data_IF_565112329456
#
_entry.id   IF_565112329456
#
_cell.length_a   1.000
_cell.length_b   1.000
_cell.length_c   1.000
_cell.angle_alpha   90.00
_cell.angle_beta   90.00
_cell.angle_gamma   90.00
#
_symmetry.space_group_name_H-M   'P 1'
#
loop_
_entity.id
_entity.type
_entity.pdbx_description
1 polymer ?
#
# COMPACT_ATOMS: atom_id res chain seq x y z
N UNK A 1 6.66 13.07 7.43
CA UNK A 1 6.69 11.40 7.61
C UNK A 1 7.50 10.14 6.40
N UNK A 2 8.25 9.43 6.79
CA UNK A 2 8.69 8.65 6.03
C UNK A 2 7.47 7.63 5.88
N UNK A 3 7.14 6.83 4.79
CA UNK A 3 5.64 6.08 4.72
C UNK A 3 6.53 5.22 3.83
N UNK A 4 6.75 3.61 4.86
CA UNK A 4 7.05 2.63 4.39
C UNK A 4 5.96 1.74 3.55
N UNK A 5 6.72 0.99 2.45
CA UNK A 5 5.34 0.30 1.80
C UNK A 5 5.75 -1.07 1.25
N UNK A 6 5.59 -1.75 2.27
CA UNK A 6 5.92 -3.38 1.95
C UNK A 6 4.62 -4.29 1.18
N UNK A 7 4.90 -3.91 -0.46
CA UNK A 7 3.99 -5.10 -1.32
C UNK A 7 4.03 -6.42 -0.96
N UNK A 8 3.40 -7.45 -0.67
CA UNK A 8 3.81 -8.84 -0.34
C UNK A 8 3.03 -9.99 -1.50
N UNK A 9 3.69 -10.81 -1.86
CA UNK A 9 3.17 -12.01 -2.36
C UNK A 9 3.10 -13.00 -1.20
N UNK A 10 2.63 -13.83 -1.58
CA UNK A 10 2.16 -15.63 -0.51
C UNK A 10 3.62 -16.40 -1.21
N UNK A 11 4.16 -17.01 0.18
CA UNK A 11 5.15 -17.50 0.04
C UNK A 11 4.86 -19.47 -0.36
N UNK A 12 5.72 -19.99 -1.05
CA UNK A 12 5.14 -20.85 -1.92
C UNK A 12 4.49 -21.67 -1.00
N UNK A 13 3.27 -22.04 -2.07
CA UNK A 13 2.43 -22.86 -1.55
C UNK A 13 1.28 -22.57 -0.60
N UNK A 14 1.31 -21.31 -0.34
CA UNK A 14 0.23 -20.44 -0.02
C UNK A 14 -0.51 -19.86 -0.86
N UNK A 15 -2.00 -20.10 -0.74
CA UNK A 15 -2.72 -18.95 -1.53
C UNK A 15 -2.80 -17.41 -1.62
N UNK A 16 -3.42 -16.88 -2.31
CA UNK A 16 -3.39 -15.55 -1.74
C UNK A 16 -4.60 -15.12 -0.93
N UNK A 17 -5.23 -16.01 -1.15
CA UNK A 17 -6.69 -16.01 -0.39
C UNK A 17 -5.84 -15.88 1.66
N UNK A 18 -5.29 -17.24 1.68
CA UNK A 18 -4.52 -17.52 2.77
C UNK A 18 -3.82 -16.44 3.79
N UNK A 19 -2.93 -16.04 2.63
CA UNK A 19 -2.23 -14.94 3.14
C UNK A 19 -2.56 -13.53 3.32
N UNK A 20 -3.69 -13.09 2.55
CA UNK A 20 -4.66 -12.03 2.75
C UNK A 20 -5.32 -12.10 4.36
N UNK A 21 -5.95 -13.90 4.17
CA UNK A 21 -6.18 -13.73 6.05
C UNK A 21 -5.51 -13.75 6.84
N UNK A 22 -4.40 -13.98 6.75
CA UNK A 22 -3.52 -14.35 7.73
C UNK A 22 -2.80 -12.54 8.06
N UNK A 23 -2.97 -11.71 7.36
CA UNK A 23 -2.36 -10.38 6.77
C UNK A 23 -3.53 -9.97 7.69
N UNK A 24 -4.33 -10.43 7.63
CA UNK A 24 -5.66 -9.41 8.02
C UNK A 24 -5.71 -9.79 9.46
N UNK A 25 -6.08 -10.91 9.92
CA UNK A 25 -6.10 -10.75 11.38
C UNK A 25 -5.26 -11.47 12.08
N UNK A 26 -4.16 -12.48 11.94
CA UNK A 26 -3.31 -12.32 12.65
C UNK A 26 -2.32 -11.31 12.80
N UNK A 27 -1.69 -11.00 11.71
CA UNK A 27 -0.89 -10.26 11.63
C UNK A 27 -1.19 -8.89 12.44
N UNK A 28 -2.18 -8.46 11.59
CA UNK A 28 -2.81 -7.41 12.96
C UNK A 28 -2.81 -7.34 14.21
N UNK A 29 -3.17 -8.91 14.61
CA UNK A 29 -2.95 -8.77 16.35
C UNK A 29 -1.86 -8.59 16.77
N UNK A 30 -0.63 -9.29 16.19
CA UNK A 30 0.87 -9.46 16.33
C UNK A 30 0.82 -7.77 16.40
N UNK A 31 0.95 -6.84 15.93
CA UNK A 31 1.01 -5.56 15.23
C UNK A 31 0.43 -4.59 16.13
N UNK A 32 -0.43 -5.06 16.28
CA UNK A 32 -1.36 -4.15 17.41
C UNK A 32 -1.25 -3.93 18.76
N UNK A 33 -0.45 -5.84 19.27
CA UNK A 33 -0.35 -5.76 20.11
C UNK A 33 1.17 -5.33 20.62
N UNK A 34 2.41 -5.23 19.80
CA UNK A 34 3.85 -4.85 19.81
C UNK A 34 3.59 -3.39 20.10
N UNK A 35 3.15 -2.98 21.29
CA UNK A 35 3.36 -1.43 21.78
C UNK A 35 4.49 -0.92 21.73
N UNK A 36 5.58 -1.55 22.08
CA UNK A 36 6.94 -0.70 22.50
C UNK A 36 7.58 -0.66 21.05
N UNK A 37 7.18 -1.27 20.09
CA UNK A 37 7.43 -1.55 18.76
C UNK A 37 6.50 -0.12 18.11
N UNK A 38 5.26 0.06 18.31
CA UNK A 38 4.43 0.93 17.65
C UNK A 38 4.80 2.44 18.11
N UNK A 39 5.98 2.65 19.17
CA UNK A 39 5.95 4.04 19.27
C UNK A 39 6.85 5.00 18.30
N UNK A 40 7.48 3.84 17.24
CA UNK A 40 8.55 4.34 16.44
C UNK A 40 7.07 4.43 15.05
N UNK A 41 5.80 4.16 14.93
CA UNK A 41 5.09 3.92 13.82
C UNK A 41 3.72 4.88 14.26
N UNK A 42 3.19 6.12 14.24
CA UNK A 42 2.66 7.09 14.49
C UNK A 42 1.35 6.70 13.70
N UNK A 43 1.26 5.93 12.59
CA UNK A 43 0.34 5.69 11.87
C UNK A 43 0.42 4.16 10.89
N UNK A 44 -0.72 3.67 11.00
CA UNK A 44 -0.95 2.36 10.68
C UNK A 44 -2.00 1.94 9.54
N UNK A 45 -2.04 1.59 8.01
CA UNK A 45 -2.73 1.53 6.93
C UNK A 45 -2.72 0.17 6.61
N UNK A 46 -3.39 -1.08 7.03
CA UNK A 46 -3.61 -2.01 6.70
C UNK A 46 -4.31 -1.80 4.41
N UNK A 47 -3.59 -2.52 3.69
CA UNK A 47 -4.50 -2.34 2.30
C UNK A 47 -4.42 -3.97 1.96
N UNK A 48 -5.53 -4.07 1.84
CA UNK A 48 -6.21 -5.68 1.47
C UNK A 48 -6.40 -5.98 -0.28
N UNK A 49 -5.36 -6.17 -0.80
CA UNK A 49 -5.86 -6.12 -2.15
C UNK A 49 -6.67 -7.45 -2.63
N UNK A 50 -7.82 -6.97 -3.77
CA UNK A 50 -8.97 -7.25 -4.02
C UNK A 50 -8.87 -8.27 -5.51
N UNK A 51 -9.17 -9.66 -5.06
CA UNK A 51 -9.29 -10.68 -5.91
C UNK A 51 -10.01 -11.10 -6.66
N UNK A 52 -9.99 -10.94 -8.16
CA UNK A 52 -11.00 -11.14 -9.21
C UNK A 52 -12.41 -9.96 -8.90
N UNK A 53 -12.69 -10.34 -9.83
CA UNK A 53 -13.97 -9.35 -11.00
C UNK A 53 -13.71 -8.01 -10.54
N UNK A 54 -12.94 -7.30 -10.48
CA UNK A 54 -12.70 -5.34 -9.95
C UNK A 54 -11.61 -5.19 -11.25
N UNK A 55 -12.48 -4.91 -12.63
CA UNK A 55 -11.56 -4.31 -13.67
C UNK A 55 -11.67 -5.48 -14.91
N UNK A 56 -10.85 -5.45 -15.85
CA UNK A 56 -10.71 -6.24 -16.98
C UNK A 56 -9.52 -7.09 -16.79
N UNK A 57 -9.99 -7.89 -17.00
CA UNK A 57 -8.82 -9.28 -17.03
C UNK A 57 -7.67 -8.78 -17.62
N UNK A 58 -6.46 -9.56 -16.75
CA UNK A 58 -5.10 -8.78 -16.98
C UNK A 58 -4.63 -7.43 -16.72
N UNK A 59 -5.58 -6.39 -16.77
CA UNK A 59 -5.01 -5.14 -16.32
C UNK A 59 -4.57 -5.21 -14.56
N UNK A 60 -5.04 -5.74 -13.78
CA UNK A 60 -4.89 -5.62 -11.99
C UNK A 60 -4.03 -7.05 -12.14
N UNK A 61 -2.92 -6.86 -10.81
CA UNK A 61 -2.34 -7.84 -10.38
C UNK A 61 -3.24 -8.28 -9.40
N UNK A 62 -3.26 -9.57 -9.31
CA UNK A 62 -3.97 -10.31 -8.18
C UNK A 62 -2.88 -11.52 -7.49
N UNK A 63 -1.43 -11.83 -7.86
CA UNK A 63 -0.89 -12.48 -6.86
C UNK A 63 -0.25 -11.83 -5.89
N UNK A 64 -0.62 -10.25 -5.11
CA UNK A 64 -0.30 -9.95 -3.81
C UNK A 64 -1.34 -9.86 -3.08
N UNK A 65 -1.06 -10.35 -2.12
CA UNK A 65 -2.10 -10.18 -0.29
C UNK A 65 -1.94 -9.12 0.34
N UNK A 66 -0.57 -8.55 0.23
CA UNK A 66 -0.51 -7.09 1.15
C UNK A 66 0.13 -6.07 0.90
N UNK A 67 -0.52 -4.98 1.16
CA UNK A 67 0.20 -3.82 1.06
C UNK A 67 0.01 -3.16 2.51
N UNK A 68 1.02 -2.56 3.08
CA UNK A 68 0.52 -1.56 4.31
C UNK A 68 1.63 -0.51 4.20
N UNK A 69 0.63 0.37 4.72
CA UNK A 69 1.30 1.69 4.76
C UNK A 69 1.84 2.24 6.31
N UNK A 70 2.95 2.04 6.35
CA UNK A 70 3.53 2.02 7.96
C UNK A 70 4.59 3.66 7.60
N UNK A 71 3.78 4.26 8.42
CA UNK A 71 4.10 6.02 8.64
C UNK A 71 5.53 6.10 9.88
N UNK A 72 6.49 6.48 9.60
CA UNK A 72 7.31 6.70 10.89
C UNK A 72 7.97 8.21 11.00
N UNK A 73 8.65 8.62 11.89
CA UNK A 73 8.73 9.79 12.32
C UNK A 73 9.99 10.26 11.36
N UNK A 74 10.84 9.56 11.39
CA UNK A 74 11.74 9.83 10.45
C UNK A 74 12.80 8.55 9.86
N UNK A 75 13.84 8.89 8.86
CA UNK A 75 14.41 7.43 8.34
C UNK A 75 15.18 6.81 9.68
N UNK A 76 15.92 7.53 10.84
CA UNK A 76 16.19 7.39 11.66
C UNK A 76 15.51 6.48 12.95
N UNK A 77 14.44 7.21 13.21
CA UNK A 77 13.23 6.33 13.43
C UNK A 77 12.86 4.85 12.86
N UNK A 78 13.01 4.78 11.65
CA UNK A 78 12.29 3.38 10.87
C UNK A 78 13.69 2.51 11.14
N UNK A 79 15.11 2.89 11.33
CA UNK A 79 16.13 1.97 11.23
C UNK A 79 16.09 1.55 12.86
N UNK A 80 15.83 2.34 13.71
CA UNK A 80 15.72 1.97 15.04
C UNK A 80 14.60 1.49 15.48
N UNK A 81 13.51 1.58 14.78
CA UNK A 81 12.70 0.54 14.79
C UNK A 81 12.64 -1.12 14.61
N UNK A 82 13.59 -1.48 13.19
CA UNK A 82 13.77 -2.63 13.11
C UNK A 82 14.84 -3.35 13.39
N UNK A 83 15.90 -2.53 14.52
CA UNK A 83 16.91 -2.99 15.35
C UNK A 83 16.58 -2.94 16.52
N UNK A 84 15.25 -2.47 17.06
CA UNK A 84 14.78 -2.64 18.42
C UNK A 84 14.28 -3.79 18.50
N UNK A 85 14.46 -4.93 19.73
CA UNK A 85 14.24 -6.62 20.18
C UNK A 85 12.22 -6.57 20.19
N UNK A 86 11.93 -5.37 20.26
CA UNK A 86 10.73 -5.16 20.37
C UNK A 86 9.63 -5.12 19.00
N UNK A 87 10.81 -5.67 17.36
CA UNK A 87 10.40 -5.67 16.48
C UNK A 87 10.75 -7.62 16.65
N UNK A 88 11.22 -8.62 17.56
CA UNK A 88 11.24 -9.77 16.58
C UNK A 88 9.85 -10.53 16.72
N UNK A 89 8.96 -10.26 17.72
CA UNK A 89 7.33 -10.94 17.05
C UNK A 89 6.94 -10.83 15.93
N UNK A 90 7.05 -9.47 15.58
CA UNK A 90 6.37 -8.96 14.09
C UNK A 90 7.30 -10.06 12.93
N UNK A 91 8.56 -10.29 13.27
CA UNK A 91 9.46 -10.49 12.58
C UNK A 91 9.15 -12.09 12.09
N UNK A 92 9.42 -12.86 13.39
CA UNK A 92 8.62 -14.05 13.77
C UNK A 92 7.09 -14.20 12.95
N UNK A 93 6.20 -13.58 12.79
CA UNK A 93 5.15 -13.40 11.98
C UNK A 93 5.24 -13.30 10.96
N UNK A 94 5.84 -12.07 10.00
CA UNK A 94 6.35 -11.89 8.57
C UNK A 94 6.56 -13.29 8.04
N UNK A 95 7.51 -13.75 8.70
CA UNK A 95 7.91 -15.36 7.46
C UNK A 95 7.14 -16.04 7.53
N UNK A 96 5.87 -15.94 7.88
CA UNK A 96 5.24 -17.09 8.03
C UNK A 96 3.84 -16.63 6.88
N UNK A 97 3.49 -15.69 6.46
CA UNK A 97 2.81 -15.07 4.83
C UNK A 97 3.62 -13.97 4.02
N UNK A 98 4.87 -14.10 4.38
CA UNK A 98 5.50 -13.38 3.04
C UNK A 98 6.57 -14.00 2.34
N UNK A 99 6.53 -13.80 1.09
CA UNK A 99 7.60 -13.84 0.51
C UNK A 99 8.81 -12.81 0.09
N UNK A 100 9.79 -13.09 1.39
CA UNK A 100 10.61 -11.81 1.00
C UNK A 100 11.51 -11.85 -0.07
N UNK A 101 11.51 -13.02 -0.83
CA UNK A 101 12.51 -12.96 -2.27
C UNK A 101 11.49 -12.63 -3.19
N UNK A 102 10.21 -12.03 -3.54
CA UNK A 102 9.52 -11.42 -3.78
C UNK A 102 8.86 -10.16 -3.37
N UNK A 103 9.36 -9.73 -2.56
CA UNK A 103 9.22 -8.31 -2.14
C UNK A 103 9.38 -7.47 -2.98
N UNK A 104 8.06 -6.32 -2.63
CA UNK A 104 8.58 -4.83 -3.26
C UNK A 104 8.57 -3.97 -2.23
N UNK A 105 9.40 -2.88 -1.95
CA UNK A 105 9.72 -2.60 -0.41
C UNK A 105 9.65 -1.13 -1.45
N UNK A 106 9.07 0.21 -1.09
CA UNK A 106 9.62 1.44 -1.30
C UNK A 106 9.84 2.11 0.12
N UNK A 107 10.34 3.28 0.54
CA UNK A 107 10.62 4.02 1.46
C UNK A 107 10.36 5.15 0.80
N UNK A 108 8.91 6.31 1.26
CA UNK A 108 8.68 7.73 0.22
C UNK A 108 8.14 8.45 1.17
N UNK A 109 8.10 9.63 0.43
CA UNK A 109 7.32 10.72 0.72
C UNK A 109 6.35 10.45 0.26
N UNK A 110 4.86 10.70 0.76
CA UNK A 110 3.52 10.71 0.38
C UNK A 110 3.49 12.56 0.32
N UNK A 111 3.03 12.51 -1.25
CA UNK A 111 3.17 14.29 -1.50
C UNK A 111 1.43 14.02 -2.24
N UNK A 112 0.52 14.78 -1.20
CA UNK A 112 -0.80 14.55 -2.30
C UNK A 112 -1.05 15.69 -3.20
N UNK A 113 -1.40 15.37 -4.69
CA UNK A 113 -1.83 16.27 -5.28
C UNK A 113 -3.24 16.95 -5.40
N UNK A 114 -4.19 16.51 -4.83
CA UNK A 114 -5.45 16.82 -4.82
C UNK A 114 -6.07 15.91 -4.08
N UNK A 115 -7.26 16.50 -3.07
CA UNK A 115 -8.30 15.86 -2.63
C UNK A 115 -7.85 15.95 -0.67
N UNK A 116 -8.09 15.78 -0.18
CA UNK A 116 -8.24 15.04 1.39
C UNK A 116 -8.80 13.40 1.29
N UNK A 117 -8.49 12.13 1.75
CA UNK A 117 -8.50 11.18 1.40
C UNK A 117 -9.43 10.74 2.28
N UNK A 118 -10.63 11.56 2.40
CA UNK A 118 -11.77 11.56 3.45
C UNK A 118 -13.12 10.42 2.89
N UNK A 119 -13.48 9.67 3.78
CA UNK A 119 -14.47 8.68 3.70
C UNK A 119 -14.55 7.78 2.23
N UNK A 120 -13.23 7.63 2.11
CA UNK A 120 -13.19 6.03 1.28
C UNK A 120 -12.56 5.26 1.81
N UNK A 121 -12.74 3.87 1.51
CA UNK A 121 -11.91 2.58 1.91
C UNK A 121 -11.23 1.90 0.50
N UNK A 122 -11.15 2.31 -0.41
CA UNK A 122 -11.03 1.73 -1.82
C UNK A 122 -9.68 2.59 -2.25
N UNK A 123 -8.63 2.25 -2.21
CA UNK A 123 -7.47 2.66 -3.22
C UNK A 123 -7.11 1.85 -4.91
N UNK A 124 -6.68 2.85 -5.57
CA UNK A 124 -5.96 2.05 -6.56
C UNK A 124 -4.52 2.22 -6.55
N UNK A 125 -3.49 1.33 -6.80
CA UNK A 125 -1.90 1.38 -6.55
C UNK A 125 -1.43 1.32 -7.70
N UNK A 126 -0.64 2.10 -8.29
CA UNK A 126 0.20 1.44 -9.26
C UNK A 126 1.54 1.59 -8.69
N UNK A 127 2.62 0.90 -8.92
CA UNK A 127 3.93 0.75 -9.13
C UNK A 127 4.54 0.88 -10.17
N UNK A 128 5.72 1.29 -10.65
CA UNK A 128 6.46 1.11 -11.94
C UNK A 128 7.47 2.13 -11.60
N UNK A 129 8.34 1.52 -12.65
CA UNK A 129 9.97 2.07 -12.74
C UNK A 129 10.01 2.68 -14.24
N UNK A 130 10.92 3.88 -14.01
CA UNK A 130 11.37 4.08 -15.53
C UNK A 130 11.79 2.98 -16.34
N UNK A 131 11.93 3.72 -17.42
CA UNK A 131 12.05 2.90 -18.30
C UNK A 131 13.63 2.59 -18.74
N UNK A 132 13.95 2.11 -19.14
CA UNK A 132 15.45 1.19 -19.87
C UNK A 132 15.83 2.45 -20.19
N UNK A 133 16.90 3.31 -20.26
CA UNK A 133 17.85 4.27 -21.56
C UNK A 133 17.39 5.04 -21.24
N UNK A 134 15.98 5.73 -20.23
CA UNK A 134 15.73 7.16 -20.07
C UNK A 134 16.57 8.51 -18.59
N UNK A 135 16.46 8.90 -19.08
CA UNK A 135 17.08 10.12 -18.11
C UNK A 135 16.15 9.87 -16.50
N UNK A 136 16.55 9.40 -15.58
CA UNK A 136 15.50 8.67 -14.36
C UNK A 136 15.37 10.14 -13.85
N UNK A 137 16.24 11.22 -13.68
CA UNK A 137 15.90 12.38 -13.43
C UNK A 137 14.93 13.17 -14.11
N UNK A 138 14.76 13.30 -15.20
CA UNK A 138 14.10 13.67 -16.26
C UNK A 138 12.54 12.81 -16.02
N UNK A 139 12.44 11.34 -16.42
CA UNK A 139 11.13 10.74 -15.78
C UNK A 139 11.16 11.19 -14.61
N UNK A 140 11.68 11.20 -13.70
CA UNK A 140 11.07 11.34 -12.21
C UNK A 140 10.31 12.95 -11.67
N UNK A 141 10.63 14.34 -12.84
CA UNK A 141 10.30 15.43 -12.93
C UNK A 141 9.03 15.15 -13.32
N UNK A 142 9.30 14.56 -14.93
CA UNK A 142 7.65 14.58 -15.33
C UNK A 142 6.87 13.53 -14.52
N UNK A 143 7.22 12.68 -14.24
CA UNK A 143 5.94 11.99 -13.10
C UNK A 143 5.47 12.89 -12.28
N UNK A 144 6.46 13.51 -11.63
CA UNK A 144 6.06 14.49 -10.20
C UNK A 144 5.62 15.66 -10.73
N UNK A 145 5.92 16.10 -11.70
CA UNK A 145 4.88 17.87 -12.61
C UNK A 145 4.56 17.54 -13.56
N UNK A 146 4.06 17.07 -14.61
CA UNK A 146 3.94 16.75 -15.81
C UNK A 146 2.37 15.54 -15.84
N UNK A 147 2.56 14.62 -14.96
CA UNK A 147 1.34 13.34 -15.28
C UNK A 147 0.59 14.16 -13.88
N UNK A 148 1.34 14.79 -12.70
CA UNK A 148 0.93 15.11 -11.31
C UNK A 148 -0.49 16.11 -11.45
N UNK A 149 0.15 17.26 -12.23
CA UNK A 149 -0.53 18.01 -13.21
C UNK A 149 -1.86 17.69 -13.69
N UNK A 150 -1.69 16.87 -14.85
CA UNK A 150 -2.57 16.18 -15.56
C UNK A 150 -3.33 15.43 -14.69
N UNK A 151 -3.51 14.60 -14.35
CA UNK A 151 -4.26 14.17 -13.74
C UNK A 151 -5.03 15.02 -12.77
N UNK A 152 -4.11 16.10 -12.18
CA UNK A 152 -4.83 17.22 -11.28
C UNK A 152 -5.97 17.79 -11.73
N UNK A 153 -6.44 18.27 -13.12
CA UNK A 153 -6.65 18.70 -14.64
C UNK A 153 -7.98 18.02 -14.95
N UNK A 154 -7.79 16.59 -14.77
CA UNK A 154 -8.61 15.71 -15.80
C UNK A 154 -9.46 15.96 -14.85
N UNK A 155 -11.20 16.21 -15.72
CA UNK A 155 -12.32 15.93 -15.25
C UNK A 155 -12.90 14.62 -14.95
N UNK A 156 -12.61 13.80 -15.71
CA UNK A 156 -12.35 12.50 -15.41
C UNK A 156 -12.53 11.78 -14.37
N UNK A 157 -10.93 11.78 -14.37
CA UNK A 157 -10.45 11.21 -13.48
C UNK A 157 -10.98 12.10 -11.95
N UNK A 158 -10.76 13.46 -11.97
CA UNK A 158 -11.14 13.94 -10.51
C UNK A 158 -12.90 13.62 -9.89
N UNK A 159 -13.96 12.78 -10.72
CA UNK A 159 -15.14 12.83 -10.73
C UNK A 159 -15.03 11.44 -10.09
N UNK A 160 -14.20 10.87 -10.52
CA UNK A 160 -14.10 9.05 -10.12
C UNK A 160 -13.14 8.80 -8.42
N UNK A 161 -12.21 9.71 -8.96
CA UNK A 161 -10.97 9.49 -8.17
C UNK A 161 -11.53 10.27 -6.84
N UNK A 162 -11.58 10.69 -5.76
CA UNK A 162 -11.78 11.58 -4.31
C UNK A 162 -10.53 12.11 -3.96
N UNK A 163 -9.53 11.52 -4.06
CA UNK A 163 -8.00 11.95 -4.04
C UNK A 163 -6.81 11.33 -4.50
N UNK A 164 -5.73 11.78 -4.60
CA UNK A 164 -4.87 11.60 -5.86
C UNK A 164 -3.20 11.44 -4.58
N UNK A 165 -2.47 10.59 -4.65
CA UNK A 165 -0.80 11.15 -3.74
C UNK A 165 0.07 10.35 -4.55
N UNK A 166 0.86 10.90 -4.75
CA UNK A 166 2.22 10.63 -5.47
C UNK A 166 3.01 10.13 -3.60
N UNK A 167 3.69 8.79 -3.83
CA UNK A 167 4.29 8.56 -3.24
C UNK A 167 5.67 8.29 -3.43
N UNK A 168 6.72 9.35 -3.38
CA UNK A 168 7.97 9.66 -3.95
C UNK A 168 8.80 8.88 -3.24
N UNK A 169 9.61 8.49 -3.55
CA UNK A 169 10.62 7.63 -3.55
C UNK A 169 11.47 8.44 -2.47
N UNK A 170 12.44 7.86 -1.49
CA UNK A 170 13.47 8.43 -1.20
C UNK A 170 14.74 7.64 -1.26
N UNK A 171 15.84 8.68 -1.97
CA UNK A 171 16.61 8.49 -2.79
C UNK A 171 17.89 7.55 -1.60
N UNK A 172 18.70 6.91 -1.93
CA UNK A 172 19.39 6.63 -0.75
C UNK A 172 19.07 5.35 0.32
N UNK A 173 18.03 5.18 0.27
CA UNK A 173 17.14 3.98 1.07
C UNK A 173 17.96 2.82 0.69
N UNK A 174 18.89 2.36 1.93
CA UNK A 174 19.41 1.57 2.17
C UNK A 174 18.83 0.50 2.90
N UNK A 175 17.52 -0.62 2.08
CA UNK A 175 17.07 -0.82 3.45
C UNK A 175 17.83 -2.35 3.92
N UNK A 176 17.12 -2.80 4.95
CA UNK A 176 17.92 -3.68 5.85
C UNK A 176 17.74 -5.17 4.61
N UNK A 177 17.03 -4.85 3.67
CA UNK A 177 16.20 -5.72 2.63
C UNK A 177 17.01 -5.26 1.22
N UNK A 178 18.43 -6.00 1.29
CA UNK A 178 19.08 -5.37 -0.29
C UNK A 178 18.74 -6.67 -1.20
N UNK A 179 17.86 -7.09 -1.11
CA UNK A 179 17.33 -8.33 -2.36
C UNK A 179 16.37 -7.87 -2.98
N UNK A 180 15.00 -7.31 -2.17
CA UNK A 180 13.91 -6.51 -2.45
C UNK A 180 14.13 -5.95 -3.35
N UNK A 181 13.19 -5.90 -4.23
CA UNK A 181 12.22 -5.06 -5.68
C UNK A 181 12.09 -4.04 -5.08
N UNK A 182 12.19 -2.84 -6.27
CA UNK A 182 11.68 -1.61 -5.61
C UNK A 182 11.04 -0.94 -7.10
N UNK A 183 10.12 -0.20 -6.57
CA UNK A 183 9.55 1.04 -7.74
C UNK A 183 9.99 2.42 -7.57
N UNK A 184 10.65 2.86 -9.03
CA UNK A 184 10.65 4.04 -8.46
C UNK A 184 9.51 5.49 -8.42
N UNK A 185 8.39 4.78 -8.56
CA UNK A 185 7.10 5.58 -8.53
C UNK A 185 5.84 4.90 -8.19
N UNK A 186 5.47 5.11 -6.82
CA UNK A 186 4.09 4.68 -6.37
C UNK A 186 2.82 5.96 -7.11
N UNK A 187 1.86 5.34 -7.35
CA UNK A 187 0.64 6.40 -7.17
C UNK A 187 -0.26 6.17 -6.72
N UNK A 188 -0.88 6.49 -5.73
CA UNK A 188 -2.18 5.97 -5.17
C UNK A 188 -3.14 6.67 -5.34
N UNK A 189 -4.25 6.00 -5.78
CA UNK A 189 -5.74 7.11 -5.88
C UNK A 189 -6.52 6.31 -4.98
N UNK A 190 -7.72 7.33 -4.15
CA UNK A 190 -8.53 6.74 -3.91
C UNK A 190 -9.26 7.08 -4.55
N UNK A 191 -10.46 6.00 -4.88
CA UNK A 191 -11.68 5.76 -5.04
C UNK A 191 -13.26 5.47 -4.53
N UNK A 192 -14.74 6.00 -4.82
CA UNK A 192 -15.39 6.70 -4.40
C UNK A 192 -15.95 4.74 -3.74
N UNK A 193 -16.08 4.32 -4.92
CA UNK A 193 -16.51 2.94 -4.66
C UNK A 193 -16.15 2.19 -6.04
N UNK A 194 -15.90 0.75 -6.13
CA UNK A 194 -15.77 -0.68 -6.91
C UNK A 194 -16.55 0.07 -8.52
N UNK A 195 -17.58 0.63 -8.28
CA UNK A 195 -18.47 0.84 -9.53
C UNK A 195 -17.69 1.73 -10.43
N UNK A 196 -17.25 2.65 -9.70
CA UNK A 196 -16.32 3.45 -10.86
C UNK A 196 -14.56 3.02 -11.34
N UNK A 197 -14.44 1.81 -11.03
CA UNK A 197 -13.20 1.08 -11.71
C UNK A 197 -13.09 1.58 -13.44
N UNK A 198 -14.42 0.55 -13.66
CA UNK A 198 -13.64 0.75 -15.82
C UNK A 198 -13.84 2.18 -15.59
N UNK A 199 -14.42 3.25 -15.31
CA UNK A 199 -14.10 4.87 -15.65
C UNK A 199 -12.94 5.05 -15.51
N UNK A 200 -12.59 4.63 -14.37
CA UNK A 200 -11.12 5.41 -13.74
C UNK A 200 -10.31 4.79 -14.59
N UNK A 201 -10.41 3.16 -14.69
CA UNK A 201 -8.87 2.50 -15.88
C UNK A 201 -9.19 3.08 -17.14
N UNK A 202 -10.26 3.78 -17.68
CA UNK A 202 -10.28 4.38 -19.35
C UNK A 202 -10.22 5.41 -19.28
N UNK A 203 -9.59 6.15 -17.87
CA UNK A 203 -9.61 7.57 -17.96
C UNK A 203 -8.45 7.58 -17.27
N UNK A 204 -7.61 6.87 -17.03
CA UNK A 204 -6.26 6.86 -16.88
C UNK A 204 -5.24 6.57 -17.58
N UNK A 205 -5.74 5.34 -18.54
CA UNK A 205 -4.99 4.96 -20.03
C UNK A 205 -5.02 6.28 -20.90
N UNK A 206 -6.31 6.63 -20.78
CA UNK A 206 -6.30 7.58 -22.18
C UNK A 206 -5.05 8.80 -21.52
N UNK A 207 -5.42 9.15 -19.98
CA UNK A 207 -4.83 10.42 -19.88
C UNK A 207 -3.06 10.07 -20.07
N UNK A 208 -2.84 8.73 -19.66
CA UNK A 208 -1.31 8.20 -19.77
C UNK A 208 -1.20 8.61 -21.33
N UNK A 209 -1.72 7.90 -22.12
CA UNK A 209 -0.82 7.70 -23.69
C UNK A 209 -1.27 9.35 -24.15
N UNK A 210 -2.29 10.74 -23.79
CA UNK A 210 -2.35 11.45 -24.03
C UNK A 210 -0.66 12.66 -24.01
N UNK A 211 -0.29 12.36 -23.01
CA UNK A 211 0.65 12.97 -22.45
C UNK A 211 1.73 12.16 -22.78
N UNK A 212 1.98 11.16 -23.34
CA UNK A 212 3.09 10.32 -23.91
C UNK A 212 3.94 9.80 -22.56
N UNK A 213 3.20 9.35 -21.68
CA UNK A 213 3.76 8.86 -20.29
C UNK A 213 4.52 7.48 -20.48
N UNK A 214 4.33 6.73 -21.66
CA UNK A 214 4.74 5.36 -21.90
C UNK A 214 6.42 5.41 -21.97
N UNK A 215 6.67 6.45 -22.60
CA UNK A 215 7.75 6.81 -23.06
C UNK A 215 9.04 7.04 -21.78
N UNK A 216 8.56 7.40 -20.91
CA UNK A 216 9.67 7.21 -19.72
C UNK A 216 8.80 6.59 -18.35
N UNK A 217 7.91 4.99 -18.26
CA UNK A 217 7.87 4.11 -17.93
C UNK A 217 7.81 2.80 -18.62
N UNK A 218 9.24 1.99 -17.73
CA UNK A 218 8.69 0.54 -17.95
C UNK A 218 7.20 -0.60 -17.95
N UNK A 219 6.57 -0.18 -19.10
CA UNK A 219 5.04 -1.16 -18.82
C UNK A 219 5.23 -2.36 -18.29
N UNK A 220 6.08 -3.11 -18.62
CA UNK A 220 6.55 -4.32 -17.43
C UNK A 220 6.46 -4.62 -16.73
N UNK A 221 7.25 -3.55 -15.63
CA UNK A 221 7.57 -3.08 -14.68
C UNK A 221 6.47 -2.52 -13.83
N UNK A 222 4.84 -2.63 -14.51
CA UNK A 222 3.67 -1.75 -13.69
C UNK A 222 3.04 -3.25 -13.06
N UNK A 223 3.14 -2.85 -11.78
CA UNK A 223 1.99 -3.69 -11.14
C UNK A 223 0.51 -2.56 -10.53
N UNK A 224 -0.63 -2.86 -10.92
CA UNK A 224 -1.18 -2.43 -11.05
C UNK A 224 -2.44 -3.07 -9.82
N UNK A 225 -3.09 -2.58 -8.85
CA UNK A 225 -3.92 -3.67 -8.20
C UNK A 225 -4.96 -2.73 -7.00
N UNK A 226 -6.10 -3.25 -6.76
CA UNK A 226 -7.14 -2.66 -6.07
C UNK A 226 -7.03 -2.81 -4.56
N UNK A 227 -7.06 -2.10 -3.88
CA UNK A 227 -7.16 -2.72 -2.12
C UNK A 227 -8.31 -1.94 -1.35
N UNK A 228 -8.98 -2.65 -0.73
CA UNK A 228 -9.66 -2.26 0.90
C UNK A 228 -8.71 -1.53 1.77
N UNK A 229 -8.57 -0.45 2.06
CA UNK A 229 -7.40 0.31 3.08
C UNK A 229 -8.78 -0.18 4.15
N UNK A 230 -7.65 0.18 5.66
CA UNK A 230 -8.08 -0.40 6.95
C UNK A 230 -7.12 0.50 7.81
N UNK A 231 -7.49 1.41 8.46
CA UNK A 231 -6.63 2.15 9.22
C UNK A 231 -7.07 1.73 10.81
N UNK A 232 -5.78 0.92 11.15
CA UNK A 232 -5.12 0.46 12.56
C UNK A 232 -5.31 1.54 13.31
N UNK A 233 -4.42 2.38 13.25
CA UNK A 233 -4.37 3.70 14.01
C UNK A 233 -3.84 4.98 13.63
N UNK A 234 -3.63 6.35 14.00
CA UNK A 234 -3.19 7.26 13.52
C UNK A 234 -2.83 7.84 14.81
N UNK A 235 -1.52 9.12 14.87
CA UNK A 235 -1.15 9.54 15.75
C UNK A 235 -2.35 10.53 16.60
N UNK A 236 -1.93 10.01 18.08
CA UNK A 236 -2.87 10.48 19.25
C UNK A 236 -4.20 9.96 19.34
N UNK A 237 -4.50 8.54 18.65
CA UNK A 237 -5.67 7.72 19.05
C UNK A 237 -5.15 6.94 20.34
N UNK A 238 -5.97 6.35 20.92
CA UNK A 238 -5.79 5.46 21.88
C UNK A 238 -5.96 4.04 21.42
N UNK A 239 -4.58 2.68 21.59
CA UNK A 239 -4.27 1.69 21.55
C UNK A 239 -5.91 0.70 21.11
N UNK A 240 -6.93 0.97 22.31
CA UNK A 240 -8.22 0.61 22.33
C UNK A 240 -9.51 1.08 21.19
N UNK A 241 -8.88 2.07 20.71
CA UNK A 241 -9.67 2.56 19.31
C UNK A 241 -9.31 1.98 18.28
N UNK A 242 -7.96 1.42 18.42
CA UNK A 242 -7.54 0.36 16.95
C UNK A 242 -8.35 -1.19 17.10
N UNK A 243 -8.47 -1.32 18.48
CA UNK A 243 -8.71 -2.77 18.64
C UNK A 243 -10.83 -2.59 18.30
N UNK A 244 -11.20 -1.24 18.90
CA UNK A 244 -12.54 -1.16 18.72
C UNK A 244 -12.92 -1.57 17.06
N UNK A 245 -11.76 -0.77 16.20
CA UNK A 245 -12.31 -0.16 14.63
C UNK A 245 -12.09 -2.52 14.65
N UNK A 246 -10.76 -3.22 14.73
CA UNK A 246 -10.59 -4.10 14.04
C UNK A 246 -12.32 -5.00 14.55
N UNK A 247 -12.50 -5.52 15.42
CA UNK A 247 -13.70 -5.77 15.74
C UNK A 247 -14.77 -5.32 15.35
N UNK A 248 -14.92 -3.87 14.81
CA UNK A 248 -15.96 -3.66 14.18
C UNK A 248 -16.09 -4.01 12.52
N UNK A 249 -14.99 -4.01 12.16
CA UNK A 249 -14.19 -4.34 10.96
C UNK A 249 -15.22 -6.04 10.47
N UNK A 250 -14.29 -6.78 11.27
CA UNK A 250 -14.72 -8.43 11.82
C UNK A 250 -15.81 -8.84 11.44
N UNK A 251 -17.40 -7.59 12.15
CA UNK A 251 -18.55 -7.67 12.15
C UNK A 251 -19.25 -7.53 10.77
N UNK A 252 -18.48 -6.83 9.87
CA UNK A 252 -18.45 -6.31 8.89
C UNK A 252 -18.51 -7.18 7.75
N UNK A 253 -17.53 -8.15 8.30
CA UNK A 253 -16.42 -9.35 6.88
C UNK A 253 -17.34 -10.22 6.79
N UNK A 254 -17.86 -10.46 5.18
CA UNK A 254 -18.58 -11.80 4.80
C UNK A 254 -17.57 -12.67 5.47
N UNK A 255 -16.64 -12.98 5.77
CA UNK A 255 -15.59 -14.14 6.06
C UNK A 255 -16.15 -14.59 7.73
N UNK A 256 -16.49 -15.45 8.14
CA UNK A 256 -16.84 -15.94 9.60
C UNK A 256 -14.95 -15.80 10.14
N UNK A 257 -14.98 -14.77 11.26
CA UNK A 257 -13.89 -15.14 11.79
C UNK A 257 -13.55 -16.03 13.05
N UNK A 258 -12.85 -17.52 13.43
CA UNK A 258 -12.49 -18.26 14.66
C UNK A 258 -12.19 -16.91 15.25
N UNK A 259 -12.52 -16.99 16.72
CA UNK A 259 -11.96 -16.24 17.68
C UNK A 259 -10.45 -16.52 17.83
N UNK A 260 -9.53 -16.03 17.65
CA UNK A 260 -7.96 -16.29 18.05
C UNK A 260 -7.97 -16.76 19.13
N UNK A 261 -7.41 -18.13 19.59
CA UNK A 261 -7.47 -19.13 20.72
C UNK A 261 -6.19 -18.15 21.72
N UNK A 262 -6.31 -17.60 22.61
CA UNK A 262 -5.83 -17.07 23.88
C UNK A 262 -5.98 -15.41 23.83
N UNK A 263 -6.68 -14.75 23.36
CA UNK A 263 -7.04 -13.37 23.69
C UNK A 263 -7.79 -13.47 25.02
N UNK A 264 -7.43 -12.61 25.84
CA UNK A 264 -8.32 -12.33 27.25
C UNK A 264 -9.67 -11.34 26.55
N UNK A 265 -10.96 -12.05 27.09
CA UNK A 265 -11.99 -11.57 26.80
C UNK A 265 -12.32 -10.44 28.05
N UNK A 266 -12.34 -9.64 27.67
CA UNK A 266 -12.41 -8.22 28.65
C UNK A 266 -13.80 -8.00 28.63
#
# INVERSE_FOLDING_TARGET
>A
MLKFLPLVKPPVGMSTEDCSYHYRWNHSSVVTQAIEFNRYMPKYIQNHPLTGGVGPDGVLATEYCSLSEDYFYSLDGFKRAFEDPAYEPLREDEVKFANFDELVLVAATATPVFGPARDSSFKVWRFANFGDGVDATKAKLFWEMTYAAAVARDERLRRVAVAYVQNRKIDNFSSSFPESASADLVDEFWIQNLDVMPEFLEAEQELRESIGHEDWIDPSSTIMFVSEAKLLWDFGEDPGAAWSRLRRWDQTSTHPVEPLAGLPVG
#
